data_IF_370681963904
#
_entry.id   IF_370681963904
#
_cell.length_a   1.000
_cell.length_b   1.000
_cell.length_c   1.000
_cell.angle_alpha   90.00
_cell.angle_beta   90.00
_cell.angle_gamma   90.00
#
_symmetry.space_group_name_H-M   'P 1'
#
loop_
_entity.id
_entity.type
_entity.pdbx_description
1 polymer ?
#
# COMPACT_ATOMS: atom_id res chain seq x y z
N UNK A 1 48.47 6.31 33.92
CA UNK A 1 48.06 7.82 32.67
C UNK A 1 47.65 6.42 31.41
N UNK A 2 45.89 6.84 31.19
CA UNK A 2 44.51 5.59 30.44
C UNK A 2 45.17 5.00 29.86
N UNK A 3 44.57 3.83 29.75
CA UNK A 3 44.54 2.36 28.99
C UNK A 3 42.84 2.01 28.55
N UNK A 4 42.18 3.12 27.99
CA UNK A 4 41.13 3.05 27.53
C UNK A 4 40.62 3.96 26.30
N UNK A 5 40.99 3.75 25.31
CA UNK A 5 40.79 4.35 23.97
C UNK A 5 40.46 3.86 22.47
N UNK A 6 41.00 2.54 22.72
CA UNK A 6 41.31 1.75 21.83
C UNK A 6 40.23 1.03 20.97
N UNK A 7 38.98 0.54 22.01
CA UNK A 7 37.46 -0.14 21.57
C UNK A 7 36.44 0.92 20.74
N UNK A 8 36.49 1.84 21.21
CA UNK A 8 35.42 2.99 20.96
C UNK A 8 35.52 2.90 19.23
N UNK A 9 36.14 2.75 18.13
CA UNK A 9 36.15 3.21 17.02
C UNK A 9 35.59 2.10 15.91
N UNK A 10 35.58 0.98 16.45
CA UNK A 10 35.17 -0.22 16.06
C UNK A 10 33.87 -0.54 15.96
N UNK A 11 32.62 0.52 16.91
CA UNK A 11 31.04 0.31 17.22
C UNK A 11 30.83 1.13 15.83
N UNK A 12 31.44 2.56 15.51
CA UNK A 12 30.84 3.34 14.97
C UNK A 12 31.12 2.82 13.42
N UNK A 13 31.79 1.67 13.21
CA UNK A 13 31.68 0.92 11.36
C UNK A 13 30.57 0.19 11.22
N UNK A 14 30.24 -0.70 12.14
CA UNK A 14 29.27 -1.42 12.41
C UNK A 14 28.38 -0.85 12.71
N UNK A 15 27.56 -0.03 13.10
CA UNK A 15 26.03 1.04 12.88
C UNK A 15 26.25 1.23 11.83
N UNK A 16 27.31 1.89 11.12
CA UNK A 16 27.37 2.28 9.64
C UNK A 16 26.47 1.29 8.72
N UNK A 17 27.15 -0.24 8.45
CA UNK A 17 26.76 -1.36 8.30
C UNK A 17 25.74 -1.92 8.31
N UNK A 18 24.78 -1.61 9.52
CA UNK A 18 23.50 -2.15 10.27
C UNK A 18 22.16 -1.28 9.75
N UNK A 19 23.23 0.21 9.50
CA UNK A 19 21.84 1.21 9.54
C UNK A 19 21.75 1.14 7.62
N UNK A 20 22.66 1.21 7.05
CA UNK A 20 22.64 0.74 5.68
C UNK A 20 22.07 -0.68 4.96
N UNK A 21 22.07 -1.36 6.17
CA UNK A 21 21.86 -2.58 5.85
C UNK A 21 19.89 -2.75 6.46
N UNK A 22 19.66 -2.07 6.96
CA UNK A 22 17.94 -1.60 7.60
C UNK A 22 17.65 -0.44 6.46
N UNK A 23 18.38 0.51 5.75
CA UNK A 23 17.65 1.44 4.51
C UNK A 23 17.66 0.45 3.47
N UNK A 24 18.79 -0.73 3.42
CA UNK A 24 18.45 -1.35 1.82
C UNK A 24 17.18 -2.57 1.94
N UNK A 25 16.82 -2.63 3.08
CA UNK A 25 15.88 -3.36 3.12
C UNK A 25 14.55 -2.95 3.03
N UNK A 26 14.44 -1.64 3.56
CA UNK A 26 13.21 -0.66 3.25
C UNK A 26 13.29 -0.68 1.31
N UNK A 27 14.18 -0.32 1.32
CA UNK A 27 14.66 0.15 -0.25
C UNK A 27 14.07 -0.87 -1.00
N UNK A 28 14.65 -2.41 -0.70
CA UNK A 28 14.68 -3.43 -1.60
C UNK A 28 13.18 -4.41 -1.21
N UNK A 29 12.43 -3.76 -0.19
CA UNK A 29 11.12 -4.12 -0.47
C UNK A 29 10.12 -3.42 -1.91
N UNK A 30 10.72 -3.35 -2.60
CA UNK A 30 10.38 -2.98 -4.05
C UNK A 30 9.31 -3.39 -3.95
N UNK A 31 8.07 -2.71 -4.30
CA UNK A 31 6.44 -2.94 -4.85
C UNK A 31 6.69 -4.53 -5.93
N UNK A 32 6.08 -5.76 -5.18
CA UNK A 32 5.40 -6.61 -6.52
C UNK A 32 5.07 -6.01 -7.34
N UNK A 33 5.58 -5.81 -8.30
CA UNK A 33 5.31 -5.85 -9.81
C UNK A 33 4.52 -6.83 -9.90
N UNK A 34 2.88 -6.36 -9.59
CA UNK A 34 2.15 -7.28 -9.78
C UNK A 34 1.86 -8.01 -11.07
N UNK A 35 2.34 -8.66 -12.39
CA UNK A 35 2.32 -8.93 -13.52
C UNK A 35 0.46 -8.53 -13.91
N UNK A 36 0.39 -7.59 -14.61
CA UNK A 36 -1.18 -7.52 -15.12
C UNK A 36 -1.22 -8.20 -16.00
N UNK A 37 -2.08 -9.42 -15.75
CA UNK A 37 -2.71 -10.15 -16.32
C UNK A 37 -3.99 -9.67 -16.66
N UNK A 38 -4.32 -9.55 -17.75
CA UNK A 38 -5.86 -8.64 -18.38
C UNK A 38 -5.69 -7.52 -18.33
N UNK A 39 -5.02 -7.09 -19.54
CA UNK A 39 -6.01 -5.27 -19.79
C UNK A 39 -6.94 -5.58 -19.81
N UNK A 40 -7.85 -4.99 -19.03
CA UNK A 40 -9.31 -5.13 -19.31
C UNK A 40 -9.45 -3.59 -20.08
N UNK A 41 -10.28 -4.18 -21.09
CA UNK A 41 -10.84 -3.04 -21.82
C UNK A 41 -11.26 -2.16 -21.74
N UNK A 42 -10.78 -0.58 -21.80
CA UNK A 42 -11.48 0.59 -21.20
C UNK A 42 -13.12 1.05 -21.49
N UNK A 43 -13.59 0.16 -22.52
CA UNK A 43 -14.73 0.59 -22.86
C UNK A 43 -15.99 -0.88 -21.66
N UNK A 44 -15.32 -1.61 -21.02
CA UNK A 44 -15.70 -1.93 -20.09
C UNK A 44 -15.69 -2.22 -18.64
N UNK A 45 -14.33 -0.45 -18.05
CA UNK A 45 -14.70 0.07 -16.87
C UNK A 45 -15.64 1.05 -17.08
N UNK A 46 -15.30 1.56 -18.29
CA UNK A 46 -17.02 2.95 -18.04
C UNK A 46 -18.25 2.30 -17.86
N UNK A 47 -18.47 1.31 -18.09
CA UNK A 47 -19.95 0.44 -17.96
C UNK A 47 -20.01 -0.02 -16.68
N UNK A 48 -19.07 -1.25 -16.33
CA UNK A 48 -18.47 -1.81 -15.00
C UNK A 48 -18.21 -0.69 -14.12
N UNK A 49 -18.30 0.79 -13.78
CA UNK A 49 -17.71 1.48 -12.77
C UNK A 49 -18.88 1.64 -11.70
N UNK A 50 -19.80 1.75 -12.48
CA UNK A 50 -21.57 2.04 -11.49
C UNK A 50 -21.88 0.73 -11.13
N UNK A 51 -21.38 -0.49 -11.57
CA UNK A 51 -22.23 -1.64 -11.02
C UNK A 51 -21.05 -1.91 -9.63
N UNK A 52 -19.86 -2.43 -10.05
CA UNK A 52 -18.63 -2.39 -9.18
C UNK A 52 -18.62 -1.41 -8.15
N UNK A 53 -18.81 -0.14 -8.20
CA UNK A 53 -18.83 0.71 -7.07
C UNK A 53 -20.16 0.42 -5.93
N UNK A 54 -21.78 0.27 -6.52
CA UNK A 54 -22.65 -0.55 -5.98
C UNK A 54 -22.78 -2.04 -5.68
N UNK A 55 -21.71 -3.08 -5.85
CA UNK A 55 -21.17 -3.94 -5.52
C UNK A 55 -20.78 -3.69 -4.05
N UNK A 56 -19.52 -2.89 -4.25
CA UNK A 56 -18.29 -2.97 -3.09
C UNK A 56 -19.50 -1.87 -2.29
N UNK A 57 -20.38 -1.20 -2.28
CA UNK A 57 -21.24 -0.73 -1.21
C UNK A 57 -21.72 -1.35 -0.49
N UNK A 58 -22.82 -2.50 -1.28
CA UNK A 58 -23.48 -3.09 -0.49
C UNK A 58 -22.66 -4.11 0.24
N UNK A 59 -21.79 -4.42 -0.26
CA UNK A 59 -21.00 -5.55 0.51
C UNK A 59 -19.97 -5.05 1.21
N UNK A 60 -19.53 -4.09 1.53
CA UNK A 60 -19.11 -3.27 2.88
C UNK A 60 -19.95 -2.65 3.63
N UNK A 61 -21.03 -2.07 3.08
CA UNK A 61 -22.01 -1.90 3.98
C UNK A 61 -22.79 -3.15 4.64
N UNK A 62 -23.09 -4.20 4.28
CA UNK A 62 -23.23 -5.29 5.23
C UNK A 62 -22.95 -5.76 5.78
N UNK A 63 -21.57 -5.99 5.69
CA UNK A 63 -20.61 -6.13 6.74
C UNK A 63 -20.20 -5.60 7.74
N UNK A 64 -20.15 -4.35 7.49
CA UNK A 64 -19.84 -3.31 8.35
C UNK A 64 -21.25 -2.39 9.39
N UNK A 65 -22.06 -3.39 9.51
CA UNK A 65 -23.62 -3.07 9.42
C UNK A 65 -23.82 -1.43 9.30
N UNK A 66 -23.26 -1.12 8.37
CA UNK A 66 -23.45 0.75 7.97
C UNK A 66 -24.36 0.62 6.86
N UNK A 67 -25.19 1.89 6.76
CA UNK A 67 -25.87 2.65 5.59
C UNK A 67 -24.81 2.59 4.30
N UNK A 68 -25.31 2.24 3.02
CA UNK A 68 -24.40 2.72 2.23
C UNK A 68 -23.77 3.58 1.90
N UNK A 69 -24.83 4.63 2.41
CA UNK A 69 -24.28 6.19 1.94
C UNK A 69 -23.52 6.98 3.06
N UNK A 70 -22.81 5.88 3.74
CA UNK A 70 -21.54 6.05 4.87
C UNK A 70 -20.60 5.12 4.09
N UNK A 71 -20.45 4.86 2.76
CA UNK A 71 -19.18 3.82 2.27
C UNK A 71 -18.65 4.46 1.22
N UNK A 72 -17.68 5.60 0.84
CA UNK A 72 -17.33 6.08 -0.41
C UNK A 72 -15.95 4.99 -0.84
N UNK A 73 -16.65 5.40 -1.99
CA UNK A 73 -15.52 4.21 -3.10
C UNK A 73 -15.16 5.60 -4.09
N UNK A 74 -13.72 5.02 -4.34
CA UNK A 74 -12.92 5.97 -5.48
C UNK A 74 -11.97 5.26 -5.69
N UNK A 75 -11.94 5.25 -7.24
CA UNK A 75 -10.85 4.96 -8.37
C UNK A 75 -9.72 5.57 -8.78
N UNK A 76 -8.61 5.12 -8.67
CA UNK A 76 -7.42 6.14 -8.86
C UNK A 76 -6.97 5.30 -9.92
N UNK A 77 -6.58 5.54 -11.17
CA UNK A 77 -5.92 4.42 -12.21
C UNK A 77 -4.66 5.05 -11.95
N UNK A 78 -3.66 4.16 -11.82
CA UNK A 78 -2.12 4.27 -11.98
C UNK A 78 -1.28 3.36 -12.75
N UNK A 79 -0.30 3.72 -13.96
CA UNK A 79 0.57 3.09 -14.50
C UNK A 79 -0.04 1.34 -14.76
N UNK A 80 -1.10 1.08 -15.01
CA UNK A 80 -2.24 -0.07 -15.81
C UNK A 80 -2.36 -1.10 -14.98
N UNK A 81 -2.54 -0.33 -13.37
CA UNK A 81 -3.43 -1.15 -12.52
C UNK A 81 -5.17 -0.13 -11.92
N UNK A 82 -5.66 -0.30 -11.56
CA UNK A 82 -6.82 0.51 -11.16
C UNK A 82 -6.60 0.45 -9.36
N UNK A 83 -6.57 1.30 -8.58
CA UNK A 83 -6.65 1.35 -7.00
C UNK A 83 -7.50 1.68 -6.87
N UNK A 84 -8.73 1.10 -6.00
CA UNK A 84 -10.33 1.08 -5.18
C UNK A 84 -9.72 1.69 -3.99
N UNK A 85 -10.23 3.02 -3.31
CA UNK A 85 -10.05 3.30 -2.33
C UNK A 85 -11.46 3.01 -1.26
N UNK A 86 -11.33 2.65 -1.09
CA UNK A 86 -12.81 2.15 0.15
C UNK A 86 -12.93 2.76 1.12
N UNK A 87 -13.33 4.20 1.49
CA UNK A 87 -13.63 4.30 3.32
C UNK A 87 -15.44 4.09 3.98
N UNK A 88 -14.93 3.42 5.13
CA UNK A 88 -15.97 3.46 5.66
C UNK A 88 -16.44 4.61 7.06
N UNK A 89 -17.63 4.94 7.07
CA UNK A 89 -18.17 5.65 8.29
C UNK A 89 -18.77 5.06 9.26
N UNK A 90 -18.29 5.30 10.35
CA UNK A 90 -19.05 4.39 11.34
C UNK A 90 -20.39 4.77 12.61
N UNK A 91 -20.42 6.44 12.03
CA UNK A 91 -21.58 7.08 12.62
C UNK A 91 -23.22 6.48 13.37
#
# INVERSE_FOLDING_TARGET
MMFFGLFRRKKKAQSRKEAKDRLDSIVTGRRRSVPVQEVIPAELLKSSETDVVTQIKGYVAQRFKVKEENVKVQFEEHNGYVVIITNVVFH
#
